data_IF_245255294363
#
_entry.id   IF_245255294363
#
_cell.length_a   1.000
_cell.length_b   1.000
_cell.length_c   1.000
_cell.angle_alpha   90.00
_cell.angle_beta   90.00
_cell.angle_gamma   90.00
#
_symmetry.space_group_name_H-M   'P 1'
#
loop_
_entity.id
_entity.type
_entity.pdbx_description
1 polymer ?
#
# COMPACT_ATOMS: atom_id res chain seq x y z
N UNK A 1 8.93 -9.53 2.84
CA UNK A 1 8.02 -8.55 1.97
C UNK A 1 7.14 -8.15 2.15
N UNK A 2 7.60 -6.83 2.89
CA UNK A 2 6.76 -5.76 3.48
C UNK A 2 7.00 -4.39 3.27
N UNK A 3 7.83 -3.92 2.37
CA UNK A 3 8.16 -3.00 2.35
C UNK A 3 7.74 -1.35 2.02
N UNK A 4 6.37 -1.79 1.53
CA UNK A 4 5.03 -0.68 1.77
C UNK A 4 4.70 -0.10 3.05
N UNK A 5 4.65 -1.18 4.13
CA UNK A 5 3.86 -1.10 5.07
C UNK A 5 4.81 -0.17 6.00
N UNK A 6 5.88 -0.11 5.99
CA UNK A 6 6.94 1.19 6.95
C UNK A 6 6.73 2.24 6.28
N UNK A 7 6.99 2.13 5.30
CA UNK A 7 7.01 3.34 4.61
C UNK A 7 5.39 4.17 4.69
N UNK A 8 4.62 3.50 4.56
CA UNK A 8 2.98 4.52 4.95
C UNK A 8 3.40 4.80 6.44
N UNK A 9 3.61 3.87 7.72
CA UNK A 9 3.68 4.62 8.61
C UNK A 9 4.72 5.42 8.83
N UNK A 10 6.02 5.34 8.52
CA UNK A 10 6.74 6.83 8.14
C UNK A 10 6.31 8.08 8.09
N UNK A 11 5.24 7.75 6.73
CA UNK A 11 4.85 9.31 5.99
C UNK A 11 3.43 9.58 7.03
N UNK A 12 2.68 8.69 7.42
CA UNK A 12 1.91 8.60 8.37
C UNK A 12 2.20 9.51 9.62
N UNK A 13 3.66 9.56 10.26
CA UNK A 13 3.95 9.64 11.50
C UNK A 13 4.74 11.13 11.28
N UNK A 14 4.91 11.85 10.02
CA UNK A 14 5.68 12.75 9.08
C UNK A 14 4.32 13.89 9.41
N UNK A 15 2.79 13.26 8.85
CA UNK A 15 1.62 14.10 8.35
C UNK A 15 1.19 15.00 9.68
N UNK A 16 1.30 13.57 10.91
CA UNK A 16 0.84 13.85 12.35
C UNK A 16 1.67 14.21 13.39
N UNK A 17 2.93 14.80 12.99
CA UNK A 17 3.76 15.89 13.99
C UNK A 17 3.14 16.95 14.84
N UNK A 18 3.16 17.24 15.60
CA UNK A 18 4.10 16.32 16.55
C UNK A 18 3.80 14.97 17.59
N UNK A 19 2.43 14.58 17.05
CA UNK A 19 1.83 13.49 17.75
C UNK A 19 2.99 11.87 17.79
N UNK A 20 2.54 11.76 19.21
CA UNK A 20 3.45 9.74 19.55
C UNK A 20 3.26 9.51 18.16
N UNK A 21 4.81 9.15 17.33
CA UNK A 21 4.41 7.67 16.70
C UNK A 21 3.65 6.31 16.54
N UNK A 22 3.96 5.63 18.09
CA UNK A 22 3.55 4.73 18.61
C UNK A 22 1.46 4.67 18.51
N UNK A 23 0.89 6.24 18.51
CA UNK A 23 0.07 6.53 18.29
C UNK A 23 -0.54 6.27 17.06
N UNK A 24 0.04 7.05 16.17
CA UNK A 24 -0.26 7.03 15.05
C UNK A 24 0.00 5.81 13.64
N UNK A 25 1.16 4.90 14.56
CA UNK A 25 1.39 3.84 13.79
C UNK A 25 0.15 2.24 14.14
N UNK A 26 -0.49 2.45 15.71
CA UNK A 26 -1.42 2.06 16.35
C UNK A 26 -2.81 2.05 15.41
N UNK A 27 -3.40 3.90 15.26
CA UNK A 27 -4.45 3.88 14.57
C UNK A 27 -4.45 3.91 13.27
N UNK A 28 -3.41 3.53 12.27
CA UNK A 28 -3.09 2.97 11.20
C UNK A 28 -3.37 1.39 11.15
N UNK A 29 -2.47 0.86 11.95
CA UNK A 29 -2.86 -0.74 12.46
C UNK A 29 -4.10 -1.43 12.42
N UNK A 30 -4.93 -0.08 13.53
CA UNK A 30 -6.37 -0.19 14.03
C UNK A 30 -7.49 0.06 12.23
N UNK A 31 -7.18 0.73 11.69
CA UNK A 31 -8.14 1.02 10.36
C UNK A 31 -7.69 0.09 9.80
N UNK A 32 -6.89 -0.70 9.14
CA UNK A 32 -6.30 -2.02 8.38
C UNK A 32 -6.92 -3.33 8.75
N UNK A 33 -7.07 -3.64 10.45
CA UNK A 33 -7.68 -4.31 10.55
C UNK A 33 -9.32 -4.18 10.78
N UNK A 34 -9.80 -2.47 10.59
CA UNK A 34 -11.25 -2.37 10.71
C UNK A 34 -11.48 -3.02 9.37
N UNK A 35 -11.06 -2.40 8.73
CA UNK A 35 -11.43 -2.70 7.29
C UNK A 35 -11.08 -4.28 6.55
N UNK A 36 -10.46 -4.94 7.03
CA UNK A 36 -10.24 -6.78 6.88
C UNK A 36 -11.34 -7.13 7.08
N UNK A 37 -11.89 -6.50 8.19
CA UNK A 37 -13.35 -7.28 9.31
C UNK A 37 -14.10 -7.47 8.49
N UNK A 38 -14.91 -5.76 8.23
CA UNK A 38 -15.80 -5.08 7.31
C UNK A 38 -16.00 -6.35 5.98
N UNK A 39 -14.59 -6.61 5.31
CA UNK A 39 -14.82 -7.21 3.81
C UNK A 39 -14.91 -8.54 4.07
N UNK A 40 -14.14 -8.80 4.93
CA UNK A 40 -14.36 -10.74 5.36
C UNK A 40 -15.68 -10.88 5.40
N UNK A 41 -16.73 -10.26 6.41
CA UNK A 41 -17.56 -9.88 6.73
C UNK A 41 -18.92 -10.01 5.48
N UNK A 42 -18.60 -8.89 4.63
CA UNK A 42 -19.72 -8.28 3.31
C UNK A 42 -19.39 -10.18 2.59
N UNK A 43 -18.27 -10.12 2.22
CA UNK A 43 -17.86 -11.75 1.57
C UNK A 43 -18.29 -12.76 2.07
N UNK A 44 -18.71 -12.92 3.28
CA UNK A 44 -19.35 -14.02 4.16
C UNK A 44 -20.94 -13.99 3.61
N UNK A 45 -21.18 -12.76 3.47
CA UNK A 45 -22.33 -12.59 3.42
C UNK A 45 -23.28 -12.55 1.93
N UNK A 46 -21.89 -11.96 1.52
CA UNK A 46 -22.17 -12.35 -0.79
C UNK A 46 -22.27 -13.81 -0.99
N UNK A 47 -21.34 -14.65 -0.24
CA UNK A 47 -21.24 -15.90 -0.13
C UNK A 47 -22.82 -16.38 -0.12
N UNK A 48 -23.14 -16.28 0.66
CA UNK A 48 -24.31 -16.92 1.43
C UNK A 48 -25.98 -16.56 0.34
N UNK A 49 -25.86 -15.87 -0.42
CA UNK A 49 -26.99 -15.18 -1.26
C UNK A 49 -26.28 -15.61 -2.82
N UNK A 50 -25.32 -14.53 -3.30
CA UNK A 50 -25.11 -14.54 -4.90
C UNK A 50 -23.86 -15.89 -5.39
N UNK A 51 -23.84 -16.81 -4.28
CA UNK A 51 -22.45 -17.88 -5.13
C UNK A 51 -21.05 -17.57 -4.53
N UNK A 52 -19.98 -18.69 -4.90
CA UNK A 52 -19.04 -18.26 -4.52
C UNK A 52 -18.44 -17.10 -5.72
N UNK A 53 -18.87 -17.65 -6.94
CA UNK A 53 -18.27 -17.06 -8.13
C UNK A 53 -18.30 -15.61 -8.13
N UNK A 54 -19.24 -14.73 -7.92
CA UNK A 54 -19.35 -13.51 -7.90
C UNK A 54 -18.82 -12.92 -6.32
N UNK A 55 -18.62 -13.57 -5.49
CA UNK A 55 -17.38 -12.92 -3.99
C UNK A 55 -16.27 -13.00 -4.74
N UNK A 56 -16.02 -14.25 -5.71
CA UNK A 56 -14.09 -14.01 -6.13
C UNK A 56 -13.96 -13.00 -7.40
N UNK A 57 -15.23 -12.59 -8.06
CA UNK A 57 -15.19 -11.47 -9.02
C UNK A 57 -14.97 -9.90 -8.07
N UNK A 58 -15.77 -10.39 -7.30
CA UNK A 58 -15.79 -8.80 -6.19
C UNK A 58 -14.31 -8.86 -6.23
N UNK A 59 -14.04 -9.69 -5.05
CA UNK A 59 -12.21 -9.45 -4.47
C UNK A 59 -11.20 -8.92 -5.97
N UNK A 60 -11.20 -9.86 -6.99
CA UNK A 60 -10.72 -9.82 -7.73
C UNK A 60 -10.71 -8.90 -8.16
N UNK A 61 -11.66 -7.19 -8.21
CA UNK A 61 -12.05 -6.16 -8.73
C UNK A 61 -11.07 -5.56 -8.16
N UNK A 62 -11.65 -5.55 -6.58
CA UNK A 62 -11.11 -5.11 -5.27
C UNK A 62 -9.67 -4.61 -5.52
N UNK A 63 -9.14 -5.93 -5.73
CA UNK A 63 -7.23 -5.72 -5.71
C UNK A 63 -6.94 -5.21 -6.95
N UNK A 64 -7.78 -5.55 -8.20
CA UNK A 64 -7.73 -4.95 -9.50
C UNK A 64 -7.77 -3.58 -9.24
N UNK A 65 -8.05 -2.40 -8.80
CA UNK A 65 -8.71 -1.22 -8.51
C UNK A 65 -7.06 -0.79 -7.36
N UNK A 66 -7.10 -1.27 -6.45
CA UNK A 66 -5.75 -1.13 -5.51
C UNK A 66 -5.14 -0.94 -6.09
N UNK A 67 -4.30 -2.35 -7.17
CA UNK A 67 -3.33 -2.09 -8.03
C UNK A 67 -3.15 -0.66 -9.15
N UNK A 68 -4.06 -0.56 -9.22
CA UNK A 68 -4.34 0.63 -10.78
C UNK A 68 -3.96 1.88 -10.29
N UNK A 69 -4.63 2.34 -8.60
CA UNK A 69 -4.14 3.74 -7.71
C UNK A 69 -2.74 3.54 -6.88
N UNK A 70 -2.05 2.11 -6.66
CA UNK A 70 -0.61 2.06 -7.07
C UNK A 70 0.40 2.44 -8.12
N UNK A 71 -0.63 1.58 -8.74
CA UNK A 71 0.29 1.90 -10.57
C UNK A 71 0.18 3.47 -11.13
N UNK A 72 -0.69 4.11 -10.99
CA UNK A 72 -1.07 5.52 -11.59
C UNK A 72 0.10 6.31 -10.26
N UNK A 73 -0.08 6.16 -8.84
CA UNK A 73 1.28 6.68 -8.15
C UNK A 73 2.42 6.42 -8.47
N UNK A 74 2.60 5.24 -9.03
CA UNK A 74 4.27 4.95 -9.15
C UNK A 74 4.30 5.38 -10.67
N UNK A 75 3.60 4.93 -11.57
CA UNK A 75 4.12 5.64 -13.45
C UNK A 75 4.61 6.66 -13.45
N UNK A 76 3.86 7.80 -12.28
CA UNK A 76 4.14 9.42 -12.66
C UNK A 76 5.45 9.36 -11.61
N UNK A 77 5.77 9.01 -11.03
CA UNK A 77 6.97 9.30 -10.00
C UNK A 77 8.15 8.31 -10.60
N UNK A 78 8.21 7.17 -11.09
CA UNK A 78 8.97 6.52 -11.73
C UNK A 78 9.12 6.72 -12.56
N UNK A 79 8.59 7.61 -13.75
CA UNK A 79 8.78 7.77 -15.26
C UNK A 79 9.75 8.61 -15.22
N UNK A 80 9.03 10.32 -14.21
CA UNK A 80 9.75 11.12 -13.85
C UNK A 80 11.10 11.10 -13.57
N UNK A 81 11.33 9.99 -12.54
CA UNK A 81 12.67 9.47 -11.92
C UNK A 81 13.72 9.53 -13.18
N UNK A 82 12.84 8.04 -13.62
CA UNK A 82 13.97 7.48 -15.26
C UNK A 82 14.06 8.39 -16.31
N UNK A 83 13.41 9.05 -16.46
CA UNK A 83 13.61 10.66 -17.25
C UNK A 83 15.47 11.41 -16.82
N UNK A 84 15.21 11.71 -15.42
CA UNK A 84 16.09 12.07 -14.94
C UNK A 84 17.11 11.70 -14.54
N UNK A 85 17.30 10.35 -14.80
CA UNK A 85 18.71 8.97 -14.40
C UNK A 85 19.02 8.46 -15.82
N UNK A 86 18.91 9.57 -16.67
CA UNK A 86 20.16 8.84 -17.92
C UNK A 86 21.61 9.52 -17.47
N UNK A 87 21.98 8.92 -16.46
CA UNK A 87 23.77 8.64 -16.42
C UNK A 87 24.33 10.21 -15.53
N UNK A 88 24.61 10.25 -14.30
CA UNK A 88 26.35 9.54 -14.90
C UNK A 88 26.50 8.11 -13.53
N UNK A 89 26.99 7.20 -13.94
CA UNK A 89 28.08 6.14 -13.24
C UNK A 89 28.91 6.73 -11.86
N UNK A 90 28.48 7.20 -10.95
CA UNK A 90 29.96 7.52 -9.86
C UNK A 90 29.62 7.22 -8.73
N UNK A 91 28.69 5.87 -8.41
CA UNK A 91 28.31 5.06 -7.39
C UNK A 91 29.36 4.25 -6.51
N UNK A 92 30.30 3.21 -7.65
CA UNK A 92 30.86 1.92 -7.24
C UNK A 92 31.88 2.23 -6.42
N UNK A 93 32.62 3.24 -5.55
CA UNK A 93 33.69 3.13 -4.77
C UNK A 93 33.40 3.40 -3.03
N UNK A 94 32.44 3.26 -2.40
CA UNK A 94 32.03 3.27 -1.03
C UNK A 94 31.63 2.22 -0.21
N UNK A 95 32.12 1.02 -0.68
CA UNK A 95 31.03 -0.08 -0.29
C UNK A 95 32.24 -0.95 0.25
N UNK A 96 33.56 -0.50 0.04
CA UNK A 96 34.79 -1.96 0.55
C UNK A 96 36.09 -0.69 1.01
N UNK A 97 35.96 -0.19 2.15
CA UNK A 97 36.53 0.24 3.41
C UNK A 97 36.57 -0.14 4.95
#
# INVERSE_FOLDING_TARGET
MTGLLPIGFEFAAELTYPVNEGLTSGLLNASCQIFGIIFITSGSHMISVFDVKYCNTFFTCLIALGLGLLGETTSFESLKKFRKMSFPLTYRKTIIA
#
